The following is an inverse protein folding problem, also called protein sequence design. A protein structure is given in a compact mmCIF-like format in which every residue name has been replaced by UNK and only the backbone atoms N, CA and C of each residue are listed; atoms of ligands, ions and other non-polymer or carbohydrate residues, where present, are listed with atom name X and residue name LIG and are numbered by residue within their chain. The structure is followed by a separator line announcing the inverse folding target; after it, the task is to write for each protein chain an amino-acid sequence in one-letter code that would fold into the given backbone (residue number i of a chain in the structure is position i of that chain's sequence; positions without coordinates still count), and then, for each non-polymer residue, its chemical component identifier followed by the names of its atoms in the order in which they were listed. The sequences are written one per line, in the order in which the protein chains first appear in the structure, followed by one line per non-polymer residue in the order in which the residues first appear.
data_IF_050590517023
#
_entry.id   IF_050590517023
#
_cell.length_a   1.000
_cell.length_b   1.000
_cell.length_c   1.000
_cell.angle_alpha   90.00
_cell.angle_beta   90.00
_cell.angle_gamma   90.00
#
_symmetry.space_group_name_H-M   'P 1'
#
loop_
_entity.id
_entity.type
_entity.pdbx_description
1 polymer ?
#
# COMPACT_ATOMS: atom_id res chain seq x y z
N UNK A 1 -3.83 -12.69 4.61
CA UNK A 1 -4.12 -14.25 4.34
C UNK A 1 -3.69 -14.71 3.35
N UNK A 2 -3.69 -13.77 1.89
CA UNK A 2 -2.90 -14.02 0.83
C UNK A 2 -1.31 -14.08 0.86
N UNK A 3 -0.37 -13.30 1.44
CA UNK A 3 0.79 -13.45 1.52
C UNK A 3 1.39 -14.89 2.58
N UNK A 4 0.48 -15.62 3.42
CA UNK A 4 0.29 -16.72 4.33
C UNK A 4 0.44 -17.69 3.43
N UNK A 5 -0.30 -17.51 2.88
CA UNK A 5 -0.84 -18.64 1.48
C UNK A 5 0.74 -19.15 0.47
N UNK A 6 0.98 -17.27 -0.12
CA UNK A 6 2.13 -17.50 -1.24
C UNK A 6 3.63 -18.18 -0.08
N UNK A 7 4.00 -18.08 1.02
CA UNK A 7 4.99 -18.17 1.84
C UNK A 7 4.79 -20.03 2.14
N UNK A 8 3.89 -20.36 2.18
CA UNK A 8 3.41 -21.86 2.92
C UNK A 8 3.76 -22.47 1.88
N UNK A 9 2.96 -22.05 0.31
CA UNK A 9 3.46 -22.57 -1.07
C UNK A 9 4.83 -22.75 -1.33
N UNK A 10 5.40 -21.64 -0.94
CA UNK A 10 7.21 -21.22 -1.38
C UNK A 10 7.84 -22.63 -0.58
N UNK A 11 7.12 -22.77 0.51
CA UNK A 11 7.57 -23.63 1.54
C UNK A 11 7.37 -25.28 1.12
N UNK A 12 6.41 -25.28 0.16
CA UNK A 12 6.51 -26.65 -0.49
C UNK A 12 4.75 -27.17 -0.16
N UNK A 13 4.11 -26.92 0.83
CA UNK A 13 2.69 -26.94 0.87
C UNK A 13 1.88 -27.04 -0.43
N UNK A 14 0.79 -27.41 -0.88
CA UNK A 14 -0.05 -27.71 -1.73
C UNK A 14 -0.78 -25.64 -2.16
N UNK A 15 -1.38 -25.47 -3.45
CA UNK A 15 -1.60 -24.55 -3.61
C UNK A 15 -2.98 -24.52 -3.52
N UNK A 16 -3.99 -23.68 -2.85
CA UNK A 16 -5.26 -24.21 -2.47
C UNK A 16 -6.22 -22.72 -2.85
N UNK A 17 -7.24 -23.60 -3.33
CA UNK A 17 -8.26 -22.42 -4.32
C UNK A 17 -8.52 -21.13 -3.56
N UNK A 18 -8.56 -21.28 -2.25
CA UNK A 18 -9.26 -20.35 -1.27
C UNK A 18 -8.25 -19.19 -1.37
N UNK A 19 -7.04 -19.41 -1.80
CA UNK A 19 -5.88 -17.92 -2.48
C UNK A 19 -6.65 -17.22 -3.35
N UNK A 20 -7.06 -18.03 -4.13
CA UNK A 20 -7.59 -17.05 -5.53
C UNK A 20 -8.97 -16.69 -4.58
N UNK A 21 -9.48 -16.92 -3.63
CA UNK A 21 -11.06 -16.53 -3.29
C UNK A 21 -10.65 -15.06 -2.77
N UNK A 22 -9.70 -14.93 -1.99
CA UNK A 22 -8.82 -14.33 -1.48
C UNK A 22 -8.60 -13.03 -2.09
N UNK A 23 -7.92 -13.11 -3.32
CA UNK A 23 -7.58 -12.47 -4.38
C UNK A 23 -8.96 -11.93 -4.90
N UNK A 24 -9.73 -12.45 -5.52
CA UNK A 24 -11.13 -12.00 -5.84
C UNK A 24 -11.83 -11.25 -4.70
N UNK A 25 -11.53 -11.44 -3.79
CA UNK A 25 -12.39 -10.49 -3.14
C UNK A 25 -11.57 -9.24 -2.51
N UNK A 26 -10.33 -9.25 -2.59
CA UNK A 26 -9.25 -8.10 -2.24
C UNK A 26 -9.72 -7.32 -3.89
N UNK A 27 -10.02 -7.87 -5.02
CA UNK A 27 -10.19 -7.06 -6.13
C UNK A 27 -11.42 -6.30 -6.06
N UNK A 28 -12.15 -7.02 -5.48
CA UNK A 28 -13.76 -6.58 -5.06
C UNK A 28 -13.80 -5.01 -4.78
N UNK A 29 -12.96 -5.43 -3.04
CA UNK A 29 -12.90 -4.71 -2.51
C UNK A 29 -12.33 -3.32 -2.96
N UNK A 30 -10.78 -3.71 -4.22
CA UNK A 30 -10.65 -2.36 -4.22
C UNK A 30 -11.60 -1.59 -5.24
N UNK A 31 -12.16 -2.58 -5.92
CA UNK A 31 -13.29 -1.92 -7.33
C UNK A 31 -14.32 -0.84 -6.56
N UNK A 32 -14.55 -1.57 -5.11
CA UNK A 32 -15.35 -0.98 -4.48
C UNK A 32 -15.10 0.85 -4.01
N UNK A 33 -13.66 0.23 -3.41
CA UNK A 33 -13.24 1.42 -2.21
C UNK A 33 -13.25 2.71 -3.71
N UNK A 34 -12.98 2.45 -5.11
CA UNK A 34 -13.13 3.45 -6.23
C UNK A 34 -14.15 4.46 -6.45
N UNK A 35 -15.45 3.69 -5.78
CA UNK A 35 -16.35 4.73 -5.99
C UNK A 35 -16.65 5.37 -5.20
N UNK A 36 -16.43 6.78 -5.59
CA UNK A 36 -16.44 7.95 -4.68
C UNK A 36 -17.53 8.41 -4.27
N UNK A 37 -18.41 7.78 -4.55
CA UNK A 37 -19.70 7.56 -3.73
C UNK A 37 -19.77 7.71 -2.67
N UNK A 38 -19.11 6.16 -2.51
CA UNK A 38 -18.78 5.20 -1.12
C UNK A 38 -17.74 6.18 -0.23
N UNK A 39 -16.80 6.75 -0.96
CA UNK A 39 -15.70 6.97 -0.19
C UNK A 39 -16.07 8.49 1.02
N UNK A 40 -16.92 8.84 1.29
CA UNK A 40 -17.58 10.05 1.77
C UNK A 40 -17.47 9.98 3.25
N UNK A 41 -18.03 8.71 3.19
CA UNK A 41 -18.34 8.29 4.82
C UNK A 41 -17.48 7.44 5.81
N UNK A 42 -17.41 6.66 4.51
CA UNK A 42 -16.36 5.03 5.20
C UNK A 42 -15.11 5.63 5.70
N UNK A 43 -14.82 4.99 6.86
CA UNK A 43 -13.46 4.87 8.06
C UNK A 43 -12.25 4.23 6.63
N UNK A 44 -11.49 4.69 6.28
CA UNK A 44 -10.36 4.22 5.71
C UNK A 44 -8.72 4.32 6.22
N UNK A 45 -7.95 3.56 6.53
CA UNK A 45 -7.02 3.48 6.23
C UNK A 45 -5.72 3.03 5.54
N UNK A 46 -4.99 4.47 4.84
CA UNK A 46 -4.38 4.07 3.74
C UNK A 46 -2.89 2.68 3.59
N UNK A 47 -2.61 2.82 5.01
CA UNK A 47 -1.89 1.54 5.18
C UNK A 47 -2.37 0.31 5.17
N UNK A 48 -4.11 -0.22 5.63
CA UNK A 48 -4.28 -1.44 5.49
C UNK A 48 -4.65 -1.43 4.11
N UNK A 49 -4.46 -0.46 3.14
CA UNK A 49 -5.01 -0.77 1.74
C UNK A 49 -3.33 -1.45 1.18
N UNK A 50 -2.51 -0.46 1.80
CA UNK A 50 -1.28 -0.93 1.04
C UNK A 50 -0.94 -2.13 1.42
N UNK A 51 -1.42 -2.36 2.65
CA UNK A 51 -0.78 -3.79 2.81
C UNK A 51 -1.93 -5.02 1.75
N UNK A 52 -2.98 -4.65 1.57
CA UNK A 52 -3.32 -5.59 0.73
C UNK A 52 -3.05 -5.27 -0.87
N UNK A 53 -2.81 -4.00 -0.84
CA UNK A 53 -2.06 -3.87 -2.62
C UNK A 53 -0.79 -4.62 -2.17
N UNK A 54 0.40 -4.90 -1.33
CA UNK A 54 1.42 -5.07 -1.65
C UNK A 54 0.78 -6.83 -1.48
N UNK A 55 -0.06 -7.47 -0.83
CA UNK A 55 -0.25 -8.92 -1.40
C UNK A 55 -0.90 -9.42 -2.71
N UNK A 56 -1.71 -8.20 -3.23
CA UNK A 56 -2.17 -8.44 -4.88
C UNK A 56 -0.62 -8.21 -5.62
N UNK A 57 0.36 -7.39 -5.25
CA UNK A 57 1.55 -7.32 -5.97
C UNK A 57 2.34 -8.84 -5.86
N UNK A 58 2.93 -9.31 -4.31
CA UNK A 58 3.16 -10.91 -4.53
C UNK A 58 2.57 -12.02 -5.34
N UNK A 59 0.88 -11.85 -5.38
CA UNK A 59 0.13 -12.69 -6.41
C UNK A 59 0.19 -12.45 -7.64
N UNK A 60 0.64 -11.40 -8.04
CA UNK A 60 0.67 -10.72 -9.57
C UNK A 60 1.97 -10.92 -9.97
N UNK A 61 3.22 -11.11 -9.36
CA UNK A 61 4.65 -11.81 -9.32
C UNK A 61 4.39 -13.04 -9.89
N UNK A 62 3.47 -13.84 -9.38
CA UNK A 62 3.34 -15.35 -9.63
C UNK A 62 2.40 -15.69 -11.04
N UNK A 63 1.27 -14.54 -10.93
CA UNK A 63 0.26 -15.29 -11.49
C UNK A 63 0.28 -14.13 -12.68
N UNK A 64 0.49 -12.93 -12.90
CA UNK A 64 0.18 -11.68 -13.93
C UNK A 64 -0.84 -11.59 -14.09
N UNK A 65 -1.63 -11.80 -12.81
CA UNK A 65 -3.18 -11.32 -13.07
C UNK A 65 -3.11 -9.79 -13.76
N UNK A 66 -3.99 -9.81 -14.81
CA UNK A 66 -3.96 -8.30 -15.52
C UNK A 66 -4.93 -7.28 -14.59
N UNK A 67 -5.23 -7.76 -13.61
CA UNK A 67 -6.51 -7.14 -13.19
C UNK A 67 -5.52 -5.94 -11.84
N UNK A 68 -4.34 -6.73 -11.66
CA UNK A 68 -3.41 -6.00 -10.37
C UNK A 68 -3.15 -4.73 -10.56
N UNK A 69 -2.60 -3.93 -11.71
CA UNK A 69 -2.23 -2.91 -12.39
C UNK A 69 -2.98 -2.16 -11.95
N UNK A 70 -3.96 -1.92 -12.87
CA UNK A 70 -5.32 -0.88 -13.18
C UNK A 70 -5.62 -0.53 -11.33
N UNK A 71 -6.21 -1.59 -10.75
CA UNK A 71 -6.51 -1.52 -9.53
C UNK A 71 -5.52 -0.38 -8.57
N UNK A 72 -4.24 -1.06 -8.66
CA UNK A 72 -3.33 -0.53 -8.06
C UNK A 72 -2.61 1.37 -8.49
N UNK A 73 -2.91 1.59 -9.83
CA UNK A 73 -2.84 2.86 -9.85
C UNK A 73 -3.42 3.54 -9.19
N UNK A 74 -5.08 3.17 -9.68
CA UNK A 74 -6.08 4.01 -9.06
C UNK A 74 -5.65 3.94 -7.74
N UNK A 75 -5.84 2.94 -6.80
CA UNK A 75 -5.38 3.11 -5.26
C UNK A 75 -4.11 4.20 -5.02
N UNK A 76 -3.52 4.25 -6.12
CA UNK A 76 -2.22 5.18 -5.56
C UNK A 76 -2.77 6.56 -5.89
N UNK A 77 -3.47 7.14 -7.16
CA UNK A 77 -4.17 8.24 -7.26
C UNK A 77 -4.75 8.86 -6.16
N UNK A 78 -5.90 7.94 -5.70
CA UNK A 78 -6.63 8.05 -4.27
C UNK A 78 -6.41 8.50 -3.33
N UNK A 79 -4.57 7.45 -2.84
CA UNK A 79 -3.85 7.79 -1.91
C UNK A 79 -3.62 9.23 -1.73
N UNK A 80 -3.25 9.06 -2.69
CA UNK A 80 -2.16 10.51 -3.14
C UNK A 80 -2.89 11.94 -2.97
N UNK A 81 -4.10 11.76 -3.43
CA UNK A 81 -5.18 12.93 -3.53
C UNK A 81 -6.02 13.31 -2.40
N UNK A 82 -6.52 12.01 -1.62
CA UNK A 82 -7.59 12.12 -0.61
C UNK A 82 -6.68 11.84 0.69
N UNK A 83 -4.76 11.40 1.06
CA UNK A 83 -4.73 10.45 1.84
C UNK A 83 -3.37 11.72 2.37
N UNK A 84 -2.60 11.87 1.22
CA UNK A 84 -1.26 12.51 1.40
C UNK A 84 -1.57 13.79 2.22
N UNK A 85 -1.01 13.79 3.48
CA UNK A 85 -0.80 15.22 4.27
C UNK A 85 0.64 15.98 3.23
N UNK A 86 0.38 17.01 2.83
CA UNK A 86 1.71 17.71 2.42
C UNK A 86 3.35 18.15 2.99
N UNK A 87 2.20 18.93 3.93
CA UNK A 87 3.51 19.56 5.54
C UNK A 87 3.98 18.67 6.13
N UNK A 88 3.96 17.50 6.16
CA UNK A 88 4.34 16.18 7.10
C UNK A 88 4.97 15.24 6.16
N UNK A 89 4.76 15.20 4.77
CA UNK A 89 5.31 14.53 3.84
C UNK A 89 4.89 12.94 4.00
N UNK A 90 3.37 12.68 4.57
CA UNK A 90 3.41 11.52 5.00
C UNK A 90 1.49 11.44 4.93
N UNK A 91 1.17 9.93 4.55
CA UNK A 91 -0.44 9.71 4.36
C UNK A 91 -0.74 9.57 5.93
N UNK A 92 -2.33 10.33 5.55
CA UNK A 92 -3.11 10.08 7.03
C UNK A 92 -3.50 9.21 7.96
N UNK A 93 -3.01 8.69 9.02
CA UNK A 93 -3.50 7.39 9.77
C UNK A 93 -4.25 6.47 9.61
N UNK A 94 -6.18 7.63 9.23
CA UNK A 94 -7.16 7.32 8.82
C UNK A 94 -7.98 8.23 8.35
N UNK A 95 -9.01 7.91 6.91
CA UNK A 95 -9.88 8.95 6.63
C UNK A 95 -11.12 9.06 7.63
N UNK A 96 -12.18 10.02 7.41
CA UNK A 96 -13.51 9.69 8.01
C UNK A 96 -13.16 8.91 9.11
N UNK A 97 -12.75 9.69 10.40
CA UNK A 97 -12.38 8.56 11.71
C UNK A 97 -13.98 8.68 12.33
N UNK A 98 -14.62 7.39 12.54
CA UNK A 98 -15.77 7.03 13.43
C UNK A 98 -15.48 7.67 14.82
N UNK A 99 -15.20 7.84 15.23
CA UNK A 99 -14.68 8.87 16.61
C UNK A 99 -13.63 10.14 16.46
N UNK A 100 -13.88 11.49 15.97
CA UNK A 100 -13.37 12.68 15.79
C UNK A 100 -12.52 12.87 17.01
N UNK A 101 -13.10 12.69 18.04
CA UNK A 101 -12.46 13.28 19.75
C UNK A 101 -10.68 12.55 19.73
N UNK A 102 -9.93 13.54 19.53
CA UNK A 102 -8.61 13.40 19.43
C UNK A 102 -7.79 12.96 18.34
N UNK A 103 -8.47 12.93 17.48
CA UNK A 103 -8.41 12.82 15.46
C UNK A 103 -7.38 13.59 15.24
N UNK A 104 -6.10 14.16 15.33
CA UNK A 104 -5.15 14.63 14.53
C UNK A 104 -5.79 14.36 12.99
N UNK A 105 -5.23 15.45 12.84
CA UNK A 105 -5.45 15.63 10.80
C UNK A 105 -4.14 15.59 10.15
N UNK A 106 -2.90 15.39 10.73
CA UNK A 106 -2.25 15.15 10.28
C UNK A 106 -1.77 13.83 10.04
N UNK A 107 -0.18 13.95 9.04
CA UNK A 107 0.44 12.92 8.34
C UNK A 107 1.42 12.03 9.47
N UNK A 108 1.08 10.43 9.34
CA UNK A 108 1.75 9.62 10.17
C UNK A 108 2.53 8.98 9.75
N UNK A 109 3.69 9.50 9.66
CA UNK A 109 5.07 9.62 8.98
C UNK A 109 5.47 8.29 9.09
N UNK A 110 5.41 7.81 10.39
CA UNK A 110 5.66 6.02 10.93
C UNK A 110 4.95 4.85 9.78
N UNK A 111 4.08 5.16 9.40
CA UNK A 111 3.64 4.27 8.31
C UNK A 111 4.18 4.28 7.22
N UNK A 112 4.76 5.89 6.73
CA UNK A 112 5.71 5.73 5.04
C UNK A 112 5.70 4.59 4.38
N UNK A 113 6.79 3.63 5.05
CA UNK A 113 7.24 2.47 4.47
C UNK A 113 6.57 1.25 4.27
N UNK A 114 5.35 1.39 4.78
CA UNK A 114 4.73 0.74 4.68
C UNK A 114 3.91 0.98 3.59
N UNK A 115 3.68 1.99 2.76
CA UNK A 115 2.95 2.59 1.77
C UNK A 115 3.70 2.96 0.92
N UNK A 116 4.74 3.56 0.50
CA UNK A 116 5.93 3.53 -0.40
C UNK A 116 6.39 2.59 -1.56
N UNK A 117 6.29 1.72 -0.96
CA UNK A 117 6.05 -0.06 -1.86
C UNK A 117 5.25 0.53 -3.13
N UNK A 118 4.36 0.62 -3.06
CA UNK A 118 2.87 0.24 -3.59
C UNK A 118 3.15 1.45 -4.89
N UNK A 119 4.17 2.85 -4.61
CA UNK A 119 4.56 3.77 -6.00
C UNK A 119 5.63 3.12 -6.06
N UNK A 120 6.59 2.66 -5.54
CA UNK A 120 7.77 2.18 -6.36
C UNK A 120 7.31 0.90 -7.14
N UNK A 121 6.88 -0.11 -7.14
CA UNK A 121 6.52 -1.16 -8.00
C UNK A 121 5.71 -0.22 -8.81
N UNK A 122 4.73 1.07 -8.66
CA UNK A 122 4.12 1.36 -9.91
C UNK A 122 4.85 1.98 -10.79
N UNK A 123 5.87 2.82 -10.02
CA UNK A 123 7.17 3.29 -11.11
C UNK A 123 7.68 2.56 -11.57
N UNK A 124 8.42 1.17 -11.44
CA UNK A 124 8.69 -0.01 -12.24
C UNK A 124 7.77 -0.49 -13.35
N UNK A 125 6.59 -0.38 -12.57
CA UNK A 125 5.32 -1.49 -13.86
C UNK A 125 5.27 0.09 -15.05
N UNK A 126 5.52 1.00 -14.98
CA UNK A 126 4.28 2.33 -15.40
C UNK A 126 5.59 2.93 -16.20
N UNK A 127 6.80 3.27 -16.15
CA UNK A 127 7.88 4.25 -16.09
C UNK A 127 7.50 5.62 -15.78
N UNK A 128 5.87 5.32 -15.21
CA UNK A 128 5.51 7.33 -14.70
C UNK A 128 6.14 7.59 -13.63
N UNK A 129 7.33 8.87 -14.23
CA UNK A 129 8.00 9.60 -12.86
C UNK A 129 6.83 10.02 -11.45
N UNK A 130 5.63 10.62 -11.96
CA UNK A 130 4.87 10.74 -10.62
C UNK A 130 4.66 9.65 -9.49
N UNK A 131 4.99 8.26 -9.73
CA UNK A 131 5.17 7.58 -8.82
C UNK A 131 6.65 7.34 -8.19
N UNK A 132 7.29 7.19 -8.76
CA UNK A 132 9.09 7.60 -8.36
C UNK A 132 8.57 8.92 -7.32
N UNK A 133 8.27 10.08 -7.61
CA UNK A 133 8.38 11.43 -6.69
C UNK A 133 7.67 10.97 -5.35
N UNK A 134 6.34 10.30 -5.60
CA UNK A 134 5.56 9.73 -4.67
C UNK A 134 6.13 9.08 -3.77
N UNK A 135 6.73 7.91 -3.88
CA UNK A 135 7.84 7.08 -3.39
C UNK A 135 9.18 7.97 -2.44
N UNK A 136 9.66 8.69 -3.37
CA UNK A 136 10.73 9.36 -2.62
C UNK A 136 9.96 10.17 -1.69
N UNK A 137 8.86 11.09 -1.76
CA UNK A 137 8.37 11.80 -0.91
C UNK A 137 8.23 11.03 0.45
N UNK A 138 7.58 10.30 0.41
CA UNK A 138 7.50 9.07 2.04
C UNK A 138 8.12 8.83 2.22
N UNK A 139 9.00 8.17 1.66
CA UNK A 139 10.53 8.26 1.71
C UNK A 139 11.45 9.08 2.54
N UNK A 140 11.18 10.21 2.20
CA UNK A 140 11.86 11.83 3.19
C UNK A 140 10.98 12.02 4.24
N UNK A 141 9.62 11.91 4.10
CA UNK A 141 8.94 11.84 5.23
C UNK A 141 8.70 10.78 6.57
N UNK A 142 9.30 9.78 5.66
CA UNK A 142 9.21 8.87 7.04
C UNK A 142 10.65 8.92 7.90
N UNK A 143 11.52 9.82 7.80
CA UNK A 143 12.74 10.67 8.38
C UNK A 143 12.34 10.93 9.46
N UNK A 144 11.00 11.49 9.70
CA UNK A 144 10.05 12.67 10.78
C UNK A 144 9.91 11.55 11.68
N UNK A 145 9.51 10.07 11.07
CA UNK A 145 9.03 8.89 11.90
C UNK A 145 9.49 8.92 13.90
N UNK A 146 8.46 9.03 14.49
CA UNK A 146 9.31 8.35 15.93
C UNK A 146 9.28 6.62 15.75
N UNK A 147 9.92 6.30 15.99
CA UNK A 147 9.86 4.47 16.59
C UNK A 147 9.96 4.08 17.38
N UNK A 148 9.24 4.40 18.44
CA UNK A 148 9.65 3.80 19.86
C UNK A 148 9.34 2.55 20.08
N UNK A 149 8.64 2.26 19.43
CA UNK A 149 8.40 0.48 19.82
C UNK A 149 9.11 -0.13 18.44
N UNK A 150 9.26 -1.75 18.94
CA UNK A 150 9.46 -3.14 18.11
C UNK A 150 8.70 -3.13 16.95
N UNK A 151 7.43 -3.17 17.16
CA UNK A 151 6.47 -2.94 15.79
C UNK A 151 6.34 -1.96 14.74
N UNK A 152 6.34 -0.74 14.92
CA UNK A 152 6.68 0.61 14.13
C UNK A 152 8.22 0.21 13.00
N UNK A 153 9.48 -0.03 13.83
CA UNK A 153 10.72 -0.22 13.48
C UNK A 153 10.32 -1.90 12.48
N UNK A 154 9.73 -3.05 12.88
CA UNK A 154 9.70 -3.58 12.35
C UNK A 154 9.13 -3.70 11.11
N UNK A 155 7.77 -3.12 11.10
CA UNK A 155 6.90 -2.62 10.01
C UNK A 155 7.13 -2.04 9.12
N UNK A 156 8.52 -0.75 8.89
CA UNK A 156 8.75 0.05 8.30
C UNK A 156 10.30 -1.03 7.83
N UNK A 157 11.21 -1.12 8.71
CA UNK A 157 12.21 -2.04 7.85
C UNK A 157 11.49 -3.44 7.23
N UNK A 158 11.49 -4.29 7.65
CA UNK A 158 10.06 -4.91 6.35
C UNK A 158 9.80 -4.75 5.12
N UNK A 159 9.53 -3.78 5.00
CA UNK A 159 8.47 -3.49 3.68
C UNK A 159 9.82 -2.34 3.01
N UNK A 160 10.48 -1.51 3.59
CA UNK A 160 10.64 -0.72 2.89
C UNK A 160 12.40 -1.47 1.87
N UNK A 161 12.37 -2.77 1.71
CA UNK A 161 12.97 -3.33 1.07
C UNK A 161 12.95 -3.33 -0.80
N UNK A 162 11.37 -4.08 -0.54
CA UNK A 162 10.68 -4.22 -1.69
C UNK A 162 10.83 -3.17 -2.46
N UNK A 163 10.30 -1.49 -1.72
CA UNK A 163 9.71 -0.43 -2.02
C UNK A 163 11.34 0.19 -3.06
N UNK A 164 12.34 0.04 -2.49
CA UNK A 164 13.92 0.31 -2.46
C UNK A 164 13.77 -0.43 -3.95
N UNK A 165 14.14 -1.42 -4.00
CA UNK A 165 14.32 -2.54 -4.81
C UNK A 165 13.49 -2.19 -6.11
N UNK A 166 12.52 -1.96 -6.07
CA UNK A 166 11.72 -1.47 -7.77
C UNK A 166 12.11 -0.07 -7.42
N UNK A 167 11.73 0.97 -6.85
CA UNK A 167 12.26 2.10 -6.95
C UNK A 167 13.88 2.33 -7.80
N UNK A 168 14.79 1.80 -7.56
CA UNK A 168 15.96 1.43 -8.21
C UNK A 168 16.00 1.04 -9.53
N UNK A 169 15.40 -0.02 -9.79
CA UNK A 169 14.97 -1.06 -11.08
C UNK A 169 14.33 0.26 -11.78
N UNK A 170 14.85 0.02 -13.36
CA UNK A 170 14.68 0.83 -14.49
C UNK A 170 13.30 0.20 -14.96
N UNK A 171 12.74 1.06 -15.66
CA UNK A 171 11.20 0.61 -15.55
C UNK A 171 11.07 -0.53 -16.58
N UNK A 172 9.89 -0.91 -17.13
CA UNK A 172 9.97 -1.96 -18.39
C UNK A 172 9.62 -1.53 -19.53
#
# INVERSE_FOLDING_TARGET
AILGFINAEALGEPKRDIRAEWVDVSHTYFAQWYDTAHWGTDQISPFMAAITAQALIADWEETQDARCLPALVELGEWMWTEAYHAPTQAMRYQLNPISPEGYVEEGAPDLNLIIAPVYGWLWQQTGETVHRDRFDALLYGSRNAWLEGGKQFDQNYWWSFSGMRWRETTPA
#
